data_IF_275126084176
#
_entry.id   IF_275126084176
#
_cell.length_a   1.000
_cell.length_b   1.000
_cell.length_c   1.000
_cell.angle_alpha   90.00
_cell.angle_beta   90.00
_cell.angle_gamma   90.00
#
_symmetry.space_group_name_H-M   'P 1'
#
loop_
_entity.id
_entity.type
_entity.pdbx_description
1 polymer ?
#
# COMPACT_ATOMS: atom_id res chain seq x y z
N UNK A 1 -5.25 18.29 -19.74
CA UNK A 1 -4.45 17.73 -18.90
C UNK A 1 -5.47 16.85 -17.59
N UNK A 2 -6.52 17.25 -17.33
CA UNK A 2 -7.02 16.46 -16.01
C UNK A 2 -7.16 15.29 -16.26
N UNK A 3 -8.04 14.60 -17.75
CA UNK A 3 -8.42 13.11 -18.00
C UNK A 3 -6.97 12.12 -17.79
N UNK A 4 -5.91 13.21 -17.90
CA UNK A 4 -4.64 11.67 -18.23
C UNK A 4 -3.94 11.79 -16.88
N UNK A 5 -4.25 12.59 -16.01
CA UNK A 5 -3.87 12.77 -14.23
C UNK A 5 -5.05 11.44 -13.88
N UNK A 6 -6.08 11.95 -13.99
CA UNK A 6 -7.37 10.74 -13.13
C UNK A 6 -6.89 9.66 -13.68
N UNK A 7 -6.75 9.49 -15.15
CA UNK A 7 -6.24 7.80 -15.94
C UNK A 7 -5.37 7.37 -14.82
N UNK A 8 -4.14 8.12 -14.57
CA UNK A 8 -2.74 7.72 -14.09
C UNK A 8 -3.09 7.32 -12.30
N UNK A 9 -4.57 8.56 -11.87
CA UNK A 9 -4.52 8.05 -10.27
C UNK A 9 -5.17 6.67 -10.22
N UNK A 10 -6.64 6.89 -11.29
CA UNK A 10 -7.01 5.28 -11.31
C UNK A 10 -6.37 4.08 -11.38
N UNK A 11 -5.47 4.07 -12.70
CA UNK A 11 -4.43 2.79 -12.21
C UNK A 11 -3.57 2.36 -11.14
N UNK A 12 -3.30 3.66 -10.93
CA UNK A 12 -2.87 3.73 -9.22
C UNK A 12 -3.00 2.93 -8.28
N UNK A 13 -4.68 3.77 -8.11
CA UNK A 13 -5.73 3.00 -7.10
C UNK A 13 -6.26 1.24 -7.43
N UNK A 14 -6.49 1.29 -8.63
CA UNK A 14 -6.52 0.09 -8.84
C UNK A 14 -5.60 -1.09 -8.88
N UNK A 15 -4.27 -0.85 -8.85
CA UNK A 15 -2.70 -1.66 -8.42
C UNK A 15 -2.80 -1.68 -7.21
N UNK A 16 -3.31 -0.49 -6.25
CA UNK A 16 -2.93 -0.99 -5.05
C UNK A 16 -4.11 -2.05 -4.32
N UNK A 17 -5.13 -1.63 -5.00
CA UNK A 17 -6.66 -2.36 -4.51
C UNK A 17 -6.23 -4.09 -4.97
N UNK A 18 -5.54 -4.52 -5.86
CA UNK A 18 -5.28 -5.92 -6.55
C UNK A 18 -4.43 -6.16 -5.80
N UNK A 19 -2.95 -5.28 -5.13
CA UNK A 19 -2.25 -5.88 -4.08
C UNK A 19 -2.45 -6.39 -3.13
N UNK A 20 -3.27 -5.58 -2.31
CA UNK A 20 -3.78 -5.91 -1.24
C UNK A 20 -4.73 -6.34 -0.89
N UNK A 21 -5.36 -6.56 -1.74
CA UNK A 21 -6.37 -8.03 -1.74
C UNK A 21 -5.77 -9.31 -1.84
N UNK A 22 -4.90 -9.72 -2.76
CA UNK A 22 -4.02 -10.71 -3.42
C UNK A 22 -3.36 -11.13 -1.81
N UNK A 23 -2.72 -10.08 -1.29
CA UNK A 23 -1.85 -10.22 -0.10
C UNK A 23 -2.60 -11.02 1.01
N UNK A 24 -3.94 -9.99 1.27
CA UNK A 24 -4.77 -10.68 2.12
C UNK A 24 -5.69 -12.28 2.14
N UNK A 25 -5.44 -12.74 0.56
CA UNK A 25 -6.05 -13.82 0.05
C UNK A 25 -4.97 -14.97 0.19
N UNK A 26 -3.87 -14.62 -0.10
CA UNK A 26 -2.86 -15.85 -0.42
C UNK A 26 -1.75 -16.10 0.56
N UNK A 27 -1.53 -14.89 1.57
CA UNK A 27 -0.66 -15.28 2.75
C UNK A 27 -1.85 -14.93 4.19
N UNK A 28 -1.62 -16.09 5.19
CA UNK A 28 -2.93 -15.84 5.96
C UNK A 28 -1.85 -14.60 7.20
N UNK A 29 -1.18 -14.33 7.55
CA UNK A 29 -0.53 -13.29 8.00
C UNK A 29 0.76 -12.69 7.24
N UNK A 30 0.34 -11.69 6.74
CA UNK A 30 0.62 -10.51 5.89
C UNK A 30 1.60 -9.99 7.07
N UNK A 31 2.57 -9.50 7.52
CA UNK A 31 3.54 -9.04 7.63
C UNK A 31 3.51 -7.31 7.30
N UNK A 32 3.45 -6.49 7.60
CA UNK A 32 3.90 -5.08 7.14
C UNK A 32 4.76 -4.26 8.16
N UNK A 33 6.28 -4.54 7.56
CA UNK A 33 7.05 -3.18 8.39
C UNK A 33 6.75 -2.18 8.61
N UNK A 34 6.82 -1.30 9.58
CA UNK A 34 6.78 -0.29 9.87
C UNK A 34 7.94 0.76 8.94
N UNK A 35 8.21 0.51 7.58
CA UNK A 35 9.00 1.11 6.72
C UNK A 35 8.66 2.37 7.14
N UNK A 36 9.84 2.88 7.55
CA UNK A 36 9.94 4.62 8.30
C UNK A 36 9.62 5.12 6.59
N UNK A 37 8.15 5.34 6.59
CA UNK A 37 8.10 6.30 5.33
C UNK A 37 8.43 7.75 5.11
N UNK A 38 8.72 8.41 6.02
CA UNK A 38 9.23 9.41 6.21
C UNK A 38 10.78 9.19 5.74
N UNK A 39 11.16 8.41 6.42
CA UNK A 39 12.98 8.07 5.77
C UNK A 39 13.12 7.93 4.38
N UNK A 40 11.77 7.32 3.79
CA UNK A 40 12.22 6.63 2.61
C UNK A 40 12.01 7.52 1.99
N UNK A 41 10.99 8.38 1.93
CA UNK A 41 10.34 9.62 1.40
C UNK A 41 11.55 10.59 1.36
N UNK A 42 12.56 10.77 2.35
CA UNK A 42 13.38 11.57 1.87
C UNK A 42 14.64 11.00 1.29
N UNK A 43 14.40 10.02 0.99
CA UNK A 43 15.76 9.61 -0.08
C UNK A 43 14.79 9.42 -1.45
N UNK A 44 15.60 10.44 -2.37
CA UNK A 44 15.11 11.05 -3.35
C UNK A 44 14.72 9.46 -4.68
N UNK A 45 15.54 8.78 -4.39
CA UNK A 45 15.59 7.43 -5.44
C UNK A 45 14.38 6.90 -4.79
N UNK A 46 13.72 6.72 -4.42
CA UNK A 46 12.75 5.81 -3.44
C UNK A 46 11.78 6.63 -3.33
N UNK A 47 11.40 8.10 -3.39
CA UNK A 47 10.64 8.99 -2.73
C UNK A 47 9.56 8.59 -3.94
N UNK A 48 9.67 8.62 -5.29
CA UNK A 48 9.19 8.87 -6.60
C UNK A 48 8.19 7.83 -6.75
N UNK A 49 8.83 6.33 -6.30
CA UNK A 49 8.11 4.84 -6.39
C UNK A 49 7.13 4.55 -4.95
N UNK A 50 7.70 5.37 -4.01
CA UNK A 50 6.94 5.27 -2.84
C UNK A 50 5.60 6.50 -2.70
N UNK A 51 5.73 7.45 -3.37
CA UNK A 51 4.90 8.45 -3.04
C UNK A 51 3.82 7.91 -4.49
N UNK A 52 4.37 7.58 -5.66
CA UNK A 52 3.74 6.65 -6.24
C UNK A 52 2.16 5.42 -5.94
N UNK A 53 3.31 4.67 -4.87
CA UNK A 53 2.65 3.62 -4.19
C UNK A 53 1.42 4.28 -3.15
N UNK A 54 1.75 5.08 -2.76
CA UNK A 54 0.92 6.12 -1.67
C UNK A 54 0.68 4.90 -0.30
N UNK A 55 1.35 4.57 0.54
CA UNK A 55 1.94 3.94 1.47
C UNK A 55 0.31 4.62 2.58
N UNK A 56 0.23 5.19 2.81
CA UNK A 56 -0.50 5.89 3.61
C UNK A 56 -2.58 4.81 3.15
N UNK A 57 -2.47 5.26 1.98
CA UNK A 57 -3.60 4.35 1.10
C UNK A 57 -3.29 2.97 1.15
N UNK A 58 -2.14 2.54 0.91
CA UNK A 58 -1.97 0.89 1.16
C UNK A 58 -2.34 0.36 2.88
N UNK A 59 -1.83 0.86 3.87
CA UNK A 59 -1.90 0.74 5.13
C UNK A 59 -2.92 0.80 5.29
N UNK A 60 -4.00 1.73 5.26
CA UNK A 60 -5.69 1.62 5.49
C UNK A 60 -6.02 0.63 4.43
N UNK A 61 -6.23 -0.07 2.95
CA UNK A 61 -6.21 -0.85 2.68
C UNK A 61 -6.18 -2.35 3.06
N UNK A 62 -4.91 -2.21 3.47
CA UNK A 62 -4.18 -3.71 4.13
C UNK A 62 -5.44 -3.55 5.11
N UNK A 63 -5.30 -3.03 6.21
CA UNK A 63 -5.93 -3.43 7.38
C UNK A 63 -7.54 -3.13 7.31
N UNK A 64 -8.34 -2.55 6.36
CA UNK A 64 -9.40 -3.15 6.55
C UNK A 64 -9.78 -4.41 5.72
N UNK A 65 -8.42 -4.72 4.88
CA UNK A 65 -8.93 -6.34 3.82
C UNK A 65 -8.54 -6.81 4.70
N UNK A 66 -7.21 -7.04 5.66
CA UNK A 66 -6.95 -8.14 6.62
C UNK A 66 -8.06 -8.23 7.43
N UNK A 67 -8.77 -7.48 8.08
CA UNK A 67 -10.11 -7.46 8.47
C UNK A 67 -11.25 -8.21 7.99
N UNK A 68 -11.76 -7.71 6.63
CA UNK A 68 -12.38 -8.46 5.74
C UNK A 68 -12.05 -9.98 5.85
N UNK A 69 -11.28 -10.35 5.27
CA UNK A 69 -10.47 -11.80 5.05
C UNK A 69 -10.16 -12.68 6.37
N UNK A 70 -10.16 -12.04 7.68
CA UNK A 70 -9.90 -12.87 8.78
C UNK A 70 -8.58 -13.01 8.82
N UNK A 71 -7.51 -12.13 8.28
CA UNK A 71 -5.88 -12.54 8.35
C UNK A 71 -5.70 -11.22 9.14
N UNK A 72 -4.66 -12.26 9.75
CA UNK A 72 -4.05 -11.17 11.17
C UNK A 72 -2.89 -10.46 10.23
N UNK A 73 -3.46 -9.04 10.03
CA UNK A 73 -2.54 -7.91 9.93
C UNK A 73 -1.42 -7.76 11.39
N UNK A 74 -0.21 -8.25 10.59
CA UNK A 74 1.11 -8.30 11.96
C UNK A 74 2.01 -6.74 11.05
N UNK A 75 1.83 -5.73 12.09
CA UNK A 75 2.52 -4.75 11.88
C UNK A 75 3.87 -4.64 12.59
N UNK A 76 4.92 -4.88 11.85
CA UNK A 76 6.22 -5.24 12.98
C UNK A 76 6.50 -3.76 12.88
N UNK A 77 6.52 -3.37 14.45
CA UNK A 77 7.30 -2.20 14.93
C UNK A 77 8.67 -2.62 15.18
N UNK A 78 9.71 -1.59 14.95
CA UNK A 78 11.33 -1.88 15.07
C UNK A 78 11.40 -2.54 16.27
#
# INVERSE_FOLDING_TARGET
MARLYARIANIRTDLVHKLTTRLCRENQAPVIEDVHVKGMLANCRLACAISDVGFGTFRLQMGYKAKRHGTRLIVADR
#
